data_IF_832090682037
#
_entry.id   IF_832090682037
#
_cell.length_a   1.000
_cell.length_b   1.000
_cell.length_c   1.000
_cell.angle_alpha   90.00
_cell.angle_beta   90.00
_cell.angle_gamma   90.00
#
_symmetry.space_group_name_H-M   'P 1'
#
loop_
_entity.id
_entity.type
_entity.pdbx_description
1 polymer ?
#
# COMPACT_ATOMS: atom_id res chain seq x y z
N UNK A 1 6.98 -18.21 3.79
CA UNK A 1 7.51 -19.12 4.26
C UNK A 1 8.52 -19.08 5.49
N UNK A 2 9.59 -19.57 6.53
CA UNK A 2 10.03 -19.76 7.45
C UNK A 2 11.61 -18.97 6.53
N UNK A 3 11.66 -19.71 5.51
CA UNK A 3 12.82 -19.30 4.65
C UNK A 3 12.89 -17.46 4.41
N UNK A 4 11.59 -17.28 3.99
CA UNK A 4 11.43 -15.83 3.49
C UNK A 4 11.71 -15.12 4.52
N UNK A 5 10.79 -15.44 5.54
CA UNK A 5 11.23 -13.95 6.91
C UNK A 5 12.94 -14.33 7.10
N UNK A 6 13.52 -15.51 7.01
CA UNK A 6 15.22 -15.40 7.44
C UNK A 6 15.74 -14.44 6.09
N UNK A 7 15.23 -14.46 5.10
CA UNK A 7 15.93 -13.62 4.14
C UNK A 7 15.41 -12.74 4.39
N UNK A 8 14.13 -12.27 4.67
CA UNK A 8 13.39 -10.62 4.88
C UNK A 8 14.58 -9.59 6.20
N UNK A 9 15.16 -10.73 7.51
CA UNK A 9 16.08 -10.56 8.01
C UNK A 9 16.81 -10.70 7.75
N UNK A 10 17.88 -11.39 6.79
CA UNK A 10 19.08 -10.93 6.36
C UNK A 10 19.06 -9.64 5.50
N UNK A 11 17.81 -9.58 4.93
CA UNK A 11 17.89 -7.98 4.35
C UNK A 11 17.62 -7.25 4.84
N UNK A 12 16.70 -6.96 5.93
CA UNK A 12 16.82 -6.29 7.32
C UNK A 12 18.07 -5.65 7.85
N UNK A 13 19.17 -6.87 8.20
CA UNK A 13 20.31 -6.38 8.27
C UNK A 13 21.86 -5.58 7.23
N UNK A 14 21.04 -5.84 6.35
CA UNK A 14 21.45 -5.36 5.15
C UNK A 14 21.43 -3.76 4.27
N UNK A 15 19.56 -3.89 4.52
CA UNK A 15 19.50 -2.18 3.95
C UNK A 15 19.31 -1.44 5.01
N UNK A 16 19.17 -1.81 6.61
CA UNK A 16 19.23 -0.43 7.79
C UNK A 16 20.53 -0.09 7.64
N UNK A 17 21.58 0.19 6.87
CA UNK A 17 22.63 0.72 6.60
C UNK A 17 22.21 1.72 5.31
N UNK A 18 21.46 1.12 4.29
CA UNK A 18 21.24 2.35 3.08
C UNK A 18 19.87 2.92 2.82
N UNK A 19 18.30 2.45 3.51
CA UNK A 19 17.18 2.78 3.56
C UNK A 19 16.59 2.84 4.87
N UNK A 20 16.24 4.29 4.97
CA UNK A 20 15.55 4.65 6.21
C UNK A 20 14.20 3.95 6.55
N UNK A 21 13.85 3.54 5.52
CA UNK A 21 12.21 3.60 5.74
C UNK A 21 11.64 1.45 6.14
N UNK A 22 12.48 1.04 6.09
CA UNK A 22 11.90 -0.47 6.73
C UNK A 22 11.74 -0.10 8.20
N UNK A 23 10.57 -0.22 8.48
CA UNK A 23 10.39 -0.37 9.75
C UNK A 23 9.01 -1.92 10.14
N UNK A 24 8.81 -2.27 11.29
CA UNK A 24 8.33 -3.39 11.70
C UNK A 24 7.14 -3.22 11.31
N UNK A 25 6.47 -2.48 11.12
CA UNK A 25 5.15 -1.93 10.46
C UNK A 25 5.01 -2.20 9.22
N UNK A 26 6.18 -1.77 8.30
CA UNK A 26 6.01 -2.02 7.07
C UNK A 26 6.27 -3.00 6.73
N UNK A 27 7.37 -3.99 7.36
CA UNK A 27 7.29 -5.09 7.10
C UNK A 27 5.78 -6.18 7.41
N UNK A 28 5.49 -6.24 8.82
CA UNK A 28 4.12 -6.44 9.03
C UNK A 28 3.05 -6.26 7.80
N UNK A 29 2.79 -5.02 7.26
CA UNK A 29 1.77 -4.45 6.34
C UNK A 29 2.00 -5.45 4.68
N UNK A 30 3.20 -5.67 4.62
CA UNK A 30 3.93 -6.33 3.35
C UNK A 30 3.40 -8.05 3.58
N UNK A 31 3.40 -8.60 4.91
CA UNK A 31 2.80 -9.87 4.87
C UNK A 31 1.43 -10.07 4.86
N UNK A 32 0.91 -9.00 5.48
CA UNK A 32 -0.49 -9.39 5.31
C UNK A 32 -0.84 -8.69 3.41
N UNK A 33 -0.30 -7.76 3.19
CA UNK A 33 -0.24 -7.98 1.31
C UNK A 33 -0.07 -9.65 0.94
N UNK A 34 0.98 -10.11 0.87
CA UNK A 34 1.13 -11.65 0.39
C UNK A 34 -0.40 -12.47 1.01
N UNK A 35 -0.61 -12.18 2.30
CA UNK A 35 -2.18 -13.10 2.58
C UNK A 35 -3.23 -12.74 1.83
N UNK A 36 -3.37 -11.34 1.83
CA UNK A 36 -4.25 -10.96 1.02
C UNK A 36 -4.40 -11.61 -0.46
N UNK A 37 -3.22 -11.68 -1.16
CA UNK A 37 -3.12 -12.10 -2.49
C UNK A 37 -3.80 -13.73 -2.74
N UNK A 38 -3.41 -14.59 -1.57
CA UNK A 38 -3.99 -15.78 -2.26
C UNK A 38 -5.41 -15.69 -1.62
N UNK A 39 -6.30 -14.57 -0.81
CA UNK A 39 -7.64 -14.85 -0.75
C UNK A 39 -8.02 -14.43 -1.60
N UNK A 40 -7.70 -12.93 -2.21
CA UNK A 40 -8.71 -12.05 -2.69
C UNK A 40 -7.61 -12.28 -4.64
N UNK A 41 -6.98 -13.00 -5.16
CA UNK A 41 -6.35 -12.84 -6.11
C UNK A 41 -6.35 -14.14 -6.58
N UNK A 42 -5.51 -15.13 -5.63
CA UNK A 42 -4.84 -16.29 -6.14
C UNK A 42 -6.33 -17.35 -6.71
N UNK A 43 -6.47 -17.81 -8.02
CA UNK A 43 -7.59 -18.53 -8.44
C UNK A 43 -9.01 -17.83 -8.21
N UNK A 44 -8.85 -16.78 -8.86
CA UNK A 44 -10.25 -15.58 -9.08
C UNK A 44 -10.10 -15.17 -9.85
N UNK A 45 -10.90 -13.97 -10.49
CA UNK A 45 -11.36 -13.49 -11.19
C UNK A 45 -10.43 -12.01 -11.45
N UNK A 46 -10.09 -11.58 -10.23
CA UNK A 46 -8.85 -10.38 -10.42
C UNK A 46 -7.53 -11.60 -10.52
N UNK A 47 -7.45 -12.28 -10.86
CA UNK A 47 -5.61 -12.71 -10.86
C UNK A 47 -5.64 -12.75 -12.61
N UNK A 48 -6.27 -12.59 -13.87
CA UNK A 48 -5.91 -11.78 -14.72
C UNK A 48 -5.16 -10.33 -14.52
N UNK A 49 -6.15 -9.28 -13.70
CA UNK A 49 -5.96 -8.50 -13.89
C UNK A 49 -4.89 -7.66 -12.99
N UNK A 50 -4.28 -9.08 -12.24
CA UNK A 50 -3.12 -8.63 -11.01
C UNK A 50 -2.15 -8.59 -12.24
N UNK A 51 -1.99 -9.98 -13.17
CA UNK A 51 -0.94 -10.22 -14.30
C UNK A 51 -0.67 -8.98 -14.95
N UNK A 52 -1.88 -8.30 -15.79
CA UNK A 52 -1.55 -7.52 -16.23
C UNK A 52 -0.48 -6.32 -15.79
N UNK A 53 -1.02 -5.89 -14.64
CA UNK A 53 -0.38 -4.91 -13.30
C UNK A 53 1.11 -5.09 -12.81
N UNK A 54 0.94 -6.15 -12.54
CA UNK A 54 2.12 -6.92 -11.96
C UNK A 54 3.00 -7.90 -12.44
N UNK A 55 2.81 -8.46 -13.59
CA UNK A 55 3.07 -9.00 -14.38
C UNK A 55 3.51 -10.64 -13.74
N UNK A 56 3.91 -12.24 -14.38
CA UNK A 56 3.82 -13.19 -14.40
C UNK A 56 4.56 -13.71 -13.25
N UNK A 57 3.56 -14.00 -11.93
CA UNK A 57 4.10 -14.94 -11.05
C UNK A 57 4.61 -15.86 -10.66
N UNK A 58 4.45 -16.56 -12.28
CA UNK A 58 4.66 -18.01 -12.32
C UNK A 58 5.97 -18.57 -12.38
N UNK A 59 7.13 -17.29 -12.43
CA UNK A 59 8.16 -16.79 -12.17
C UNK A 59 8.57 -17.58 -10.88
N UNK A 60 9.96 -18.45 -11.17
CA UNK A 60 10.55 -19.26 -9.98
C UNK A 60 10.87 -18.18 -9.07
N UNK A 61 10.06 -18.30 -7.97
CA UNK A 61 10.67 -16.57 -6.97
C UNK A 61 11.54 -17.20 -6.59
N UNK A 62 12.39 -17.77 -6.33
CA UNK A 62 13.80 -18.04 -5.69
C UNK A 62 14.93 -17.84 -6.37
N UNK A 63 14.53 -18.50 -7.84
CA UNK A 63 15.60 -17.55 -8.92
C UNK A 63 15.53 -15.94 -9.19
N UNK A 64 14.40 -15.62 -9.28
CA UNK A 64 13.81 -14.11 -9.51
C UNK A 64 14.27 -13.67 -7.99
N UNK A 65 14.41 -14.01 -6.96
CA UNK A 65 14.88 -13.36 -5.78
C UNK A 65 16.57 -12.60 -5.97
N UNK A 66 17.33 -14.22 -6.49
CA UNK A 66 19.09 -14.34 -6.45
C UNK A 66 19.17 -13.20 -7.65
N UNK A 67 18.65 -13.37 -8.81
CA UNK A 67 18.55 -12.29 -10.37
C UNK A 67 18.57 -11.07 -9.31
N UNK A 68 17.69 -10.80 -8.47
CA UNK A 68 17.71 -9.57 -7.68
C UNK A 68 18.38 -8.88 -6.90
N UNK A 69 18.98 -9.98 -6.14
CA UNK A 69 20.30 -9.95 -5.08
C UNK A 69 21.37 -9.34 -6.01
N UNK A 70 21.49 -9.91 -6.78
CA UNK A 70 22.76 -10.20 -8.22
C UNK A 70 22.93 -9.10 -8.69
N UNK A 71 21.55 -8.25 -9.34
CA UNK A 71 21.31 -6.80 -9.96
C UNK A 71 21.15 -5.83 -9.51
N UNK A 72 20.70 -6.04 -8.41
CA UNK A 72 19.47 -4.79 -8.09
C UNK A 72 18.39 -4.43 -9.00
N UNK A 73 17.55 -3.48 -8.22
CA UNK A 73 16.88 -3.15 -9.15
C UNK A 73 17.20 -2.47 -11.01
N UNK A 74 16.40 -2.49 -11.27
CA UNK A 74 16.24 -1.61 -12.63
C UNK A 74 16.96 -0.07 -12.88
N UNK A 75 17.97 0.62 -13.60
CA UNK A 75 17.90 1.76 -13.17
C UNK A 75 16.48 2.60 -13.60
N UNK A 76 15.46 2.56 -14.04
CA UNK A 76 14.18 3.11 -13.98
C UNK A 76 13.07 2.51 -13.59
N UNK A 77 13.45 2.13 -12.56
CA UNK A 77 12.21 1.38 -11.86
C UNK A 77 11.20 1.85 -10.92
N UNK A 78 11.48 2.97 -10.32
CA UNK A 78 10.63 4.25 -10.09
C UNK A 78 9.72 4.70 -10.85
N UNK A 79 9.97 4.55 -12.31
CA UNK A 79 8.58 4.90 -12.88
C UNK A 79 7.34 3.68 -13.13
N UNK A 80 7.89 2.55 -12.59
CA UNK A 80 6.81 1.43 -12.35
C UNK A 80 6.25 0.93 -10.84
N UNK A 81 7.30 1.14 -10.01
CA UNK A 81 7.73 0.45 -8.62
C UNK A 81 7.55 1.35 -7.78
N UNK A 82 7.07 1.12 -6.86
CA UNK A 82 6.93 1.69 -5.26
C UNK A 82 7.87 1.71 -4.83
N UNK A 83 8.92 0.88 -5.19
CA UNK A 83 10.09 0.37 -4.27
C UNK A 83 11.45 -0.42 -5.21
N UNK A 84 12.33 -0.51 -4.54
CA UNK A 84 13.39 -1.21 -5.33
C UNK A 84 12.84 -2.55 -5.07
N UNK A 85 13.07 -3.18 -4.23
CA UNK A 85 12.65 -4.69 -4.20
C UNK A 85 11.49 -5.25 -4.42
N UNK A 86 9.94 -4.22 -4.93
CA UNK A 86 8.98 -4.55 -5.62
C UNK A 86 9.07 -5.22 -7.40
N UNK A 87 10.97 -4.62 -7.46
CA UNK A 87 10.84 -4.87 -8.73
C UNK A 87 11.48 -6.65 -9.04
N UNK A 88 11.80 -7.37 -7.51
CA UNK A 88 12.38 -8.91 -7.53
C UNK A 88 11.07 -9.73 -8.26
N UNK A 89 10.19 -9.82 -7.52
CA UNK A 89 9.01 -10.12 -8.30
C UNK A 89 7.39 -9.76 -7.91
N UNK A 90 6.76 -10.21 -8.81
CA UNK A 90 5.35 -9.60 -9.37
C UNK A 90 4.65 -9.99 -7.69
N UNK A 91 4.90 -11.09 -6.89
CA UNK A 91 4.84 -11.24 -5.76
C UNK A 91 4.50 -10.02 -4.74
N UNK A 92 6.32 -9.74 -4.80
CA UNK A 92 6.85 -8.35 -4.05
C UNK A 92 5.92 -7.13 -4.38
N UNK A 93 6.19 -6.98 -5.44
CA UNK A 93 5.10 -5.69 -6.25
C UNK A 93 3.66 -5.59 -5.85
N UNK A 94 3.47 -6.56 -5.51
CA UNK A 94 1.63 -6.56 -4.91
C UNK A 94 1.99 -6.32 -3.49
N UNK A 95 2.73 -7.49 -3.09
CA UNK A 95 2.85 -7.00 -1.39
C UNK A 95 3.32 -5.71 -0.51
N UNK A 96 4.44 -5.06 -1.52
CA UNK A 96 5.40 -3.72 -1.51
C UNK A 96 4.00 -2.42 -1.64
N UNK A 97 2.67 -2.38 -2.89
CA UNK A 97 2.56 -1.60 -3.01
C UNK A 97 0.85 -1.87 -2.35
N UNK A 98 0.67 -2.68 -1.55
CA UNK A 98 -0.55 -3.11 -0.34
C UNK A 98 0.08 -2.27 0.93
N UNK A 99 1.17 -3.07 1.43
CA UNK A 99 1.91 -1.91 2.36
C UNK A 99 2.04 -0.78 2.23
N UNK A 100 1.78 -0.08 0.87
CA UNK A 100 1.76 1.23 0.60
C UNK A 100 0.79 1.70 1.06
N UNK A 101 -0.19 1.18 -0.12
CA UNK A 101 -1.47 1.52 0.42
C UNK A 101 -2.65 1.63 1.90
N UNK A 102 -2.03 0.73 2.83
CA UNK A 102 -1.98 0.55 4.05
C UNK A 102 -1.43 2.02 4.61
N UNK A 103 -0.51 2.23 4.19
CA UNK A 103 0.53 3.20 4.90
C UNK A 103 -0.37 5.04 4.17
N UNK A 104 -1.01 4.64 3.04
CA UNK A 104 -1.80 6.05 3.15
C UNK A 104 -3.14 6.08 3.43
N UNK A 105 -3.88 4.77 3.74
CA UNK A 105 -5.27 4.86 4.53
C UNK A 105 -4.81 5.27 5.79
N UNK A 106 -3.96 4.25 6.42
CA UNK A 106 -4.11 5.09 8.23
C UNK A 106 -3.56 6.26 8.53
N UNK A 107 -2.35 6.67 7.65
CA UNK A 107 -1.56 7.96 8.00
C UNK A 107 -2.81 9.02 7.57
N UNK A 108 -3.44 9.42 6.80
CA UNK A 108 -4.71 10.18 6.14
C UNK A 108 -5.78 9.64 7.13
N UNK A 109 -6.47 8.54 7.53
CA UNK A 109 -7.16 8.34 8.75
C UNK A 109 -6.50 9.47 9.96
N UNK A 110 -5.31 9.65 10.46
CA UNK A 110 -4.79 9.96 11.84
C UNK A 110 -4.38 11.24 11.60
N UNK A 111 -4.29 11.63 10.32
CA UNK A 111 -4.49 13.25 10.09
C UNK A 111 -5.71 13.63 9.86
N UNK A 112 -6.47 12.99 9.29
CA UNK A 112 -8.01 13.27 9.94
C UNK A 112 -8.87 13.56 11.45
N UNK A 113 -8.41 12.28 11.96
CA UNK A 113 -9.22 12.24 13.31
C UNK A 113 -8.15 13.76 14.01
N UNK A 114 -6.89 14.39 13.68
CA UNK A 114 -6.35 15.30 14.35
C UNK A 114 -6.41 16.47 13.72
N UNK A 115 -7.18 16.91 12.61
CA UNK A 115 -8.40 17.84 12.44
C UNK A 115 -7.31 18.53 11.33
N UNK A 116 -6.47 18.09 10.82
CA UNK A 116 -5.82 17.65 9.88
C UNK A 116 -6.30 17.72 8.09
N UNK A 117 -7.04 18.96 7.59
CA UNK A 117 -7.99 18.68 6.80
C UNK A 117 -6.77 19.57 5.31
N UNK A 118 -7.01 18.71 4.06
CA UNK A 118 -6.37 19.63 2.92
C UNK A 118 -7.53 19.07 2.30
N UNK A 119 -7.96 20.59 2.03
CA UNK A 119 -8.65 20.93 1.19
C UNK A 119 -8.10 22.06 0.65
N UNK A 120 -7.20 22.26 -0.63
CA UNK A 120 -7.12 23.78 -0.89
C UNK A 120 -7.85 23.79 -2.23
N UNK A 121 -9.30 23.88 -1.90
CA UNK A 121 -10.08 24.79 -2.49
C UNK A 121 -10.30 26.18 -1.78
N UNK A 122 -9.45 26.96 -2.52
CA UNK A 122 -9.75 28.36 -1.86
C UNK A 122 -11.04 28.92 -2.75
N UNK A 123 -12.11 29.13 -1.41
CA UNK A 123 -12.89 29.44 -1.34
C UNK A 123 -13.33 31.31 -1.41
N UNK A 124 -13.43 32.05 -2.21
CA UNK A 124 -13.25 33.21 -2.03
C UNK A 124 -13.87 34.26 -1.30
N UNK A 125 -14.28 33.51 -0.07
CA UNK A 125 -15.21 34.18 0.90
C UNK A 125 -14.58 34.33 2.39
N UNK A 126 -13.21 33.44 2.51
CA UNK A 126 -12.57 33.78 3.54
C UNK A 126 -13.41 33.08 5.22
N UNK A 127 -14.06 32.43 4.89
CA UNK A 127 -14.84 32.13 6.16
C UNK A 127 -14.48 30.17 6.37
N UNK A 128 -13.36 29.91 7.10
CA UNK A 128 -12.56 28.68 7.48
C UNK A 128 -13.70 27.73 8.01
N UNK A 129 -14.72 27.49 7.34
CA UNK A 129 -15.49 26.18 8.16
C UNK A 129 -15.59 25.27 8.53
N UNK A 130 -15.23 24.50 9.41
CA UNK A 130 -14.64 23.38 9.40
C UNK A 130 -15.41 21.98 10.22
N UNK A 131 -16.06 21.80 9.33
CA UNK A 131 -16.10 19.77 9.35
C UNK A 131 -15.89 19.07 7.95
N UNK A 132 -15.80 18.75 7.75
CA UNK A 132 -15.52 17.41 6.62
C UNK A 132 -15.03 16.33 7.31
N UNK A 133 -15.90 15.27 7.60
CA UNK A 133 -15.59 14.19 7.93
C UNK A 133 -14.59 13.17 6.86
N UNK A 134 -13.54 13.27 6.74
CA UNK A 134 -12.75 12.12 5.70
C UNK A 134 -12.97 10.46 6.51
N UNK A 135 -13.32 10.15 5.68
CA UNK A 135 -13.35 8.74 6.45
C UNK A 135 -12.86 7.36 4.79
N UNK A 136 -11.05 7.18 5.20
CA UNK A 136 -10.42 6.45 3.92
C UNK A 136 -11.31 5.30 3.91
N UNK A 137 -11.94 4.28 4.57
CA UNK A 137 -12.37 3.83 4.42
C UNK A 137 -13.37 3.40 3.70
N UNK A 138 -13.97 5.18 3.88
CA UNK A 138 -15.57 4.90 2.57
C UNK A 138 -15.32 5.64 1.44
N UNK A 139 -14.12 6.20 0.80
CA UNK A 139 -13.93 6.75 -0.22
C UNK A 139 -14.06 5.23 -1.49
N UNK A 140 -14.51 6.32 -2.67
CA UNK A 140 -15.32 5.37 -3.71
C UNK A 140 -14.11 5.02 -4.63
N UNK A 141 -12.82 5.77 -4.80
CA UNK A 141 -11.94 6.23 -5.66
C UNK A 141 -10.40 6.61 -5.07
N UNK A 142 -9.42 5.41 -5.47
CA UNK A 142 -9.05 5.70 -4.92
C UNK A 142 -7.87 7.38 -4.79
N UNK A 143 -7.80 7.93 -6.19
CA UNK A 143 -7.91 9.58 -6.41
C UNK A 143 -8.22 10.09 -5.67
N UNK A 144 -9.23 9.92 -4.91
CA UNK A 144 -9.32 10.99 -3.53
C UNK A 144 -8.28 10.74 -1.99
N UNK A 145 -8.06 9.38 -2.14
CA UNK A 145 -7.41 9.04 -0.89
C UNK A 145 -5.38 9.43 -1.68
N UNK A 146 -5.53 9.77 -2.84
CA UNK A 146 -4.28 10.28 -3.08
C UNK A 146 -4.21 12.29 -3.20
N UNK A 147 -5.44 12.15 -3.29
CA UNK A 147 -5.37 14.04 -3.58
C UNK A 147 -5.50 14.71 -2.11
N UNK A 148 -6.01 13.91 -0.83
CA UNK A 148 -5.74 13.68 0.53
C UNK A 148 -4.30 13.51 1.09
N UNK A 149 -3.77 12.67 0.25
CA UNK A 149 -2.84 11.99 0.63
C UNK A 149 -1.04 12.91 0.12
N UNK A 150 -0.64 13.26 -1.25
CA UNK A 150 0.00 14.20 -1.49
C UNK A 150 0.28 15.48 -0.74
N UNK A 151 -0.95 16.25 -0.53
CA UNK A 151 -0.69 17.05 0.42
C UNK A 151 -0.09 17.08 1.80
N UNK A 152 -0.49 16.16 2.32
CA UNK A 152 0.15 15.85 3.54
C UNK A 152 1.64 14.96 3.85
N UNK A 153 2.13 14.36 2.55
CA UNK A 153 3.26 13.48 2.06
C UNK A 153 4.26 14.94 2.42
N UNK A 154 3.66 16.16 1.76
CA UNK A 154 4.58 17.40 1.76
C UNK A 154 4.30 17.63 2.79
N UNK A 155 3.88 18.19 4.03
CA UNK A 155 3.74 18.72 4.99
C UNK A 155 4.71 17.82 6.20
N UNK A 156 4.57 16.68 5.96
CA UNK A 156 5.18 15.38 6.72
C UNK A 156 6.82 15.54 6.33
N UNK A 157 7.07 15.93 4.64
CA UNK A 157 9.05 15.92 4.75
C UNK A 157 9.04 17.30 4.65
N UNK A 158 8.23 18.01 5.31
CA UNK A 158 9.18 20.07 5.28
C UNK A 158 8.77 20.14 6.70
N UNK A 159 8.23 19.43 7.39
CA UNK A 159 8.51 19.31 8.77
C UNK A 159 9.58 18.67 9.23
N UNK A 160 9.76 17.66 8.27
CA UNK A 160 11.22 16.71 8.91
C UNK A 160 12.47 17.85 8.36
N UNK A 161 11.93 17.86 7.19
CA UNK A 161 13.74 19.37 6.94
C UNK A 161 13.84 20.40 8.05
N UNK A 162 12.59 21.19 8.60
CA UNK A 162 12.63 21.97 8.96
C UNK A 162 13.46 21.57 10.34
N UNK A 163 13.32 19.97 10.82
CA UNK A 163 13.77 20.23 12.24
C UNK A 163 15.01 19.04 11.56
N UNK A 164 15.63 19.32 10.78
CA UNK A 164 17.17 18.76 9.96
C UNK A 164 17.35 16.77 9.71
N UNK A 165 15.65 16.52 9.81
CA UNK A 165 15.93 15.31 9.19
C UNK A 165 15.56 15.52 7.79
N UNK A 166 15.53 14.04 7.10
CA UNK A 166 15.48 13.81 5.50
C UNK A 166 13.98 13.66 5.33
N UNK A 167 13.45 13.78 4.14
CA UNK A 167 12.02 13.48 3.99
C UNK A 167 11.68 12.27 4.93
N UNK A 168 10.60 12.35 5.51
CA UNK A 168 9.83 11.46 5.88
C UNK A 168 8.66 10.54 5.32
N UNK A 169 9.08 10.48 3.99
CA UNK A 169 8.45 10.01 2.56
C UNK A 169 8.95 10.07 1.45
N UNK A 170 9.67 9.47 0.98
CA UNK A 170 10.95 9.39 0.05
C UNK A 170 10.35 8.52 -1.53
N UNK A 171 8.97 8.15 -1.58
CA UNK A 171 8.09 7.46 -2.20
C UNK A 171 7.28 8.38 -3.63
N UNK A 172 7.70 7.89 -4.64
CA UNK A 172 7.04 8.49 -5.67
C UNK A 172 5.66 7.83 -6.01
N UNK A 173 4.22 8.56 -6.45
CA UNK A 173 3.47 7.82 -7.09
C UNK A 173 3.74 8.21 -8.46
N UNK A 174 3.97 7.38 -9.33
CA UNK A 174 3.69 7.64 -10.24
C UNK A 174 2.30 7.25 -11.11
N UNK A 175 1.79 6.84 -11.93
CA UNK A 175 0.35 7.02 -12.99
C UNK A 175 0.30 5.27 -12.69
N UNK A 176 1.73 4.72 -13.18
CA UNK A 176 1.49 2.96 -12.85
C UNK A 176 1.20 2.45 -11.63
N UNK A 177 1.89 3.56 -10.38
CA UNK A 177 1.92 2.93 -9.32
C UNK A 177 0.54 3.39 -8.33
N UNK A 178 0.41 4.30 -9.27
CA UNK A 178 -2.01 4.63 -8.66
C UNK A 178 -2.60 3.67 -9.48
N UNK A 179 -2.44 3.27 -10.66
CA UNK A 179 -2.90 1.95 -11.05
C UNK A 179 -3.08 0.82 -10.40
N UNK A 180 -1.98 0.33 -9.53
CA UNK A 180 -1.58 -1.28 -8.70
C UNK A 180 -2.61 -0.74 -7.25
N UNK A 181 -2.17 0.56 -7.38
CA UNK A 181 -2.93 1.02 -5.97
C UNK A 181 -4.62 1.15 -6.09
N UNK A 182 -4.69 1.39 -7.59
CA UNK A 182 -6.47 1.16 -7.74
C UNK A 182 -6.85 -0.23 -7.57
N UNK A 183 -6.13 -0.59 -8.29
CA UNK A 183 -6.18 -2.25 -7.99
C UNK A 183 -6.89 -2.79 -6.97
N UNK A 184 -5.53 -2.37 -5.95
CA UNK A 184 -5.80 -2.93 -4.35
C UNK A 184 -7.43 -2.23 -4.03
N UNK A 185 -7.56 -1.08 -4.11
CA UNK A 185 -8.35 -0.50 -3.73
C UNK A 185 -10.10 -1.20 -3.78
N UNK A 186 -9.84 -1.93 -5.24
CA UNK A 186 -10.96 -2.22 -5.82
C UNK A 186 -11.30 -3.61 -5.31
N UNK A 187 -10.42 -4.22 -5.03
CA UNK A 187 -9.85 -5.72 -4.40
C UNK A 187 -10.77 -5.48 -2.32
N UNK A 188 -9.76 -4.18 -2.19
CA UNK A 188 -10.55 -4.06 -0.65
C UNK A 188 -12.30 -3.87 -0.84
N UNK A 189 -12.49 -2.84 -1.46
CA UNK A 189 -14.11 -2.88 -1.69
C UNK A 189 -14.81 -3.90 -2.09
N UNK A 190 -14.19 -4.34 -3.53
CA UNK A 190 -15.17 -5.59 -3.61
C UNK A 190 -15.23 -7.05 -2.82
N UNK A 191 -14.12 -6.81 -1.73
CA UNK A 191 -14.64 -7.73 -0.81
C UNK A 191 -15.42 -7.13 0.81
N UNK A 192 -15.28 -5.74 0.67
CA UNK A 192 -16.10 -5.70 2.10
C UNK A 192 -17.33 -5.47 1.68
N UNK A 193 -17.92 -5.42 0.19
CA UNK A 193 -19.21 -5.36 -0.66
C UNK A 193 -19.80 -7.03 -0.11
N UNK A 194 -19.17 -8.20 0.36
CA UNK A 194 -19.26 -9.28 0.29
C UNK A 194 -19.88 -9.41 2.14
N UNK A 195 -20.48 -10.45 2.45
CA UNK A 195 -20.91 -11.15 3.50
C UNK A 195 -19.72 -12.27 3.99
N UNK A 196 -18.99 -12.03 4.67
CA UNK A 196 -18.17 -12.87 5.45
C UNK A 196 -18.30 -13.82 6.13
N UNK A 197 -18.23 -15.00 6.25
CA UNK A 197 -18.87 -16.07 7.34
C UNK A 197 -17.32 -17.03 7.94
N UNK A 198 -17.64 -17.39 9.44
CA UNK A 198 -17.04 -18.55 9.55
C UNK A 198 -17.93 -20.00 10.00
N UNK A 199 -17.11 -20.90 9.88
CA UNK A 199 -18.30 -22.41 10.36
C UNK A 199 -18.75 -22.02 11.60
N UNK A 200 -19.68 -22.19 11.63
CA UNK A 200 -20.98 -22.48 12.93
C UNK A 200 -21.29 -24.05 13.80
N UNK A 201 -22.09 -23.45 14.93
CA UNK A 201 -22.15 -24.89 14.94
C UNK A 201 -23.82 -25.65 14.93
N UNK A 202 -24.77 -24.41 13.94
CA UNK A 202 -25.58 -24.67 13.02
C UNK A 202 -25.84 -24.16 12.21
N UNK A 203 -25.23 -22.63 11.87
CA UNK A 203 -25.01 -21.97 10.43
C UNK A 203 -23.65 -20.84 10.68
N UNK A 204 -23.16 -21.04 9.52
CA UNK A 204 -22.53 -19.84 8.75
C UNK A 204 -22.34 -18.81 9.81
N UNK A 205 -21.22 -18.65 10.51
CA UNK A 205 -21.10 -17.06 11.68
C UNK A 205 -20.96 -15.68 10.91
N UNK A 206 -22.02 -14.43 10.69
CA UNK A 206 -21.25 -13.40 9.76
C UNK A 206 -19.90 -13.11 10.73
N UNK A 207 -18.59 -12.34 9.99
CA UNK A 207 -17.93 -11.64 10.39
C UNK A 207 -17.42 -10.63 10.03
N UNK A 208 -17.88 -9.33 9.26
CA UNK A 208 -18.25 -8.44 9.36
C UNK A 208 -19.76 -7.85 8.73
N UNK A 209 -19.87 -6.76 8.79
CA UNK A 209 -20.76 -6.07 8.18
C UNK A 209 -20.62 -5.42 6.66
N UNK A 210 -21.43 -5.81 5.59
CA UNK A 210 -21.27 -5.30 4.18
C UNK A 210 -20.50 -4.35 3.94
N UNK A 211 -20.73 -3.26 3.49
CA UNK A 211 -20.20 -1.90 3.29
C UNK A 211 -21.35 -1.56 1.83
N UNK A 212 -22.35 -0.77 2.23
CA UNK A 212 -23.33 -0.20 1.54
C UNK A 212 -22.82 0.63 0.49
#
# INVERSE_FOLDING_TARGET
SLAEADDAQREYRRTQFNEPYRTLLGHFRHEIGHHYWDILVANKPAHAQFRALFGDESQPYEAALQAHYGNGAPVDWQAQYISGYATAHPWEDFAETWAHYMHLVDTTEMASAFGVRMRPTLDMSGELTARIDFDPYRIDDVHELIDNWVPLASLINNLNRAVGQHDAYPFVLTPMVIEKLSFIHQLIRTAGAVQWTVPGPAEPIPINEPAS
#
